data_IF_293631027544
#
_entry.id   IF_293631027544
#
_cell.length_a   1.000
_cell.length_b   1.000
_cell.length_c   1.000
_cell.angle_alpha   90.00
_cell.angle_beta   90.00
_cell.angle_gamma   90.00
#
_symmetry.space_group_name_H-M   'P 1'
#
loop_
_entity.id
_entity.type
_entity.pdbx_description
1 polymer ?
#
# COMPACT_ATOMS: atom_id res chain seq x y z
N UNK A 1 1.65 -46.03 -26.02
CA UNK A 1 2.99 -45.72 -25.72
C UNK A 1 3.38 -44.00 -26.47
N UNK A 2 2.46 -43.30 -25.45
CA UNK A 2 2.74 -41.79 -25.25
C UNK A 2 3.23 -40.94 -24.33
N UNK A 3 4.27 -41.15 -24.15
CA UNK A 3 4.69 -40.21 -23.25
C UNK A 3 5.29 -38.64 -23.25
N UNK A 4 4.02 -37.59 -22.91
CA UNK A 4 3.84 -36.93 -22.78
C UNK A 4 4.64 -36.68 -21.71
N UNK A 5 6.07 -36.38 -21.03
CA UNK A 5 6.79 -35.66 -20.22
C UNK A 5 6.44 -34.31 -20.33
N UNK A 6 5.60 -34.05 -19.40
CA UNK A 6 5.34 -32.59 -18.92
C UNK A 6 6.39 -31.88 -18.18
N UNK A 7 7.23 -30.59 -18.86
CA UNK A 7 8.14 -30.15 -18.36
C UNK A 7 7.88 -30.27 -16.62
N UNK A 8 8.72 -30.17 -15.94
CA UNK A 8 8.78 -30.07 -14.28
C UNK A 8 8.49 -28.85 -14.10
N UNK A 9 7.02 -28.92 -13.48
CA UNK A 9 6.39 -27.33 -13.13
C UNK A 9 7.55 -26.72 -11.86
N UNK A 10 7.91 -25.95 -11.82
CA UNK A 10 9.08 -25.06 -11.52
C UNK A 10 8.34 -24.13 -11.12
N UNK A 11 7.23 -23.88 -10.94
CA UNK A 11 6.17 -23.15 -10.18
C UNK A 11 6.37 -22.29 -9.22
N UNK A 12 7.36 -21.37 -8.77
CA UNK A 12 7.15 -21.09 -7.59
C UNK A 12 5.73 -20.22 -7.44
N UNK A 13 4.99 -20.68 -6.35
CA UNK A 13 3.49 -19.54 -6.07
C UNK A 13 3.89 -18.35 -5.54
N UNK A 14 2.89 -17.89 -5.87
CA UNK A 14 3.24 -16.21 -5.64
C UNK A 14 2.16 -16.61 -4.06
N UNK A 15 3.35 -15.62 -3.01
CA UNK A 15 2.98 -15.58 -1.77
C UNK A 15 2.39 -14.16 -1.59
N UNK A 16 1.92 -14.23 -0.47
CA UNK A 16 1.09 -12.81 -0.11
C UNK A 16 1.90 -12.00 1.31
N UNK A 17 2.48 -10.68 0.59
CA UNK A 17 3.18 -9.91 1.78
C UNK A 17 1.59 -8.88 2.67
N UNK A 18 1.89 -8.90 3.91
CA UNK A 18 1.07 -8.34 4.84
C UNK A 18 1.07 -6.55 4.96
N UNK A 19 0.83 -5.73 4.46
CA UNK A 19 0.70 -4.47 4.44
C UNK A 19 -0.16 -3.65 5.48
N UNK A 20 0.39 -2.80 5.97
CA UNK A 20 -0.17 -2.91 7.50
C UNK A 20 0.27 -1.26 7.38
N UNK A 21 -0.98 0.26 7.27
CA UNK A 21 -0.85 1.44 7.60
C UNK A 21 -1.02 1.53 9.36
N UNK A 22 0.05 2.74 9.38
CA UNK A 22 -0.26 3.31 10.65
C UNK A 22 -1.67 4.00 11.08
N UNK A 23 -2.34 4.53 9.73
CA UNK A 23 -3.60 5.04 9.66
C UNK A 23 -4.44 4.99 9.09
N UNK A 24 -5.38 4.86 8.83
CA UNK A 24 -6.81 5.14 7.86
C UNK A 24 -7.17 5.83 6.73
N UNK A 25 -5.82 7.13 7.05
CA UNK A 25 -6.36 8.33 6.45
C UNK A 25 -5.22 9.25 6.76
N UNK A 26 -4.76 10.44 5.29
CA UNK A 26 -3.21 11.24 5.40
C UNK A 26 -3.52 11.86 4.64
N UNK A 27 -3.18 13.26 5.10
CA UNK A 27 -3.33 14.91 5.10
C UNK A 27 -1.98 15.25 4.12
N UNK A 28 -1.81 16.17 3.25
CA UNK A 28 -0.46 16.64 2.94
C UNK A 28 0.18 17.00 4.03
N UNK A 29 1.38 16.52 3.80
CA UNK A 29 2.49 16.96 4.63
C UNK A 29 2.97 15.92 5.89
N UNK A 30 1.73 15.12 5.80
CA UNK A 30 1.74 13.82 6.50
C UNK A 30 2.92 12.97 6.43
N UNK A 31 3.62 11.79 7.31
CA UNK A 31 4.73 10.77 6.43
C UNK A 31 3.92 9.44 6.80
N UNK A 32 2.89 8.90 6.04
CA UNK A 32 2.75 7.55 5.88
C UNK A 32 3.77 6.17 6.54
N UNK A 33 3.76 5.61 7.67
CA UNK A 33 4.21 4.55 7.83
C UNK A 33 4.11 2.94 7.13
N UNK A 34 4.38 2.34 6.59
CA UNK A 34 3.70 1.36 6.21
C UNK A 34 4.14 -0.07 6.74
N UNK A 35 4.07 -0.97 7.60
CA UNK A 35 4.62 -1.65 8.13
C UNK A 35 4.68 -3.10 6.98
N UNK A 36 5.66 -3.64 6.29
CA UNK A 36 5.55 -4.39 5.17
C UNK A 36 6.32 -5.62 5.91
N UNK A 37 5.11 -6.81 6.24
CA UNK A 37 5.37 -8.07 6.75
C UNK A 37 5.59 -9.17 5.65
N UNK A 38 6.87 -9.55 5.68
CA UNK A 38 7.30 -10.38 4.15
C UNK A 38 7.28 -12.30 4.95
N UNK A 39 6.51 -13.06 3.39
CA UNK A 39 6.37 -14.25 4.21
C UNK A 39 7.56 -14.99 3.98
N UNK A 40 8.63 -14.74 3.63
CA UNK A 40 10.61 -15.30 3.52
C UNK A 40 11.07 -13.68 4.07
N UNK A 41 12.44 -14.75 4.42
CA UNK A 41 13.43 -13.63 5.43
C UNK A 41 14.77 -14.31 4.53
N UNK A 42 15.79 -13.72 4.31
CA UNK A 42 15.89 -11.76 3.87
C UNK A 42 15.20 -12.29 2.44
N UNK A 43 14.36 -10.63 2.29
CA UNK A 43 14.38 -10.44 0.87
C UNK A 43 13.94 -9.36 0.51
N UNK A 44 14.37 -8.62 -0.85
CA UNK A 44 14.81 -7.79 -1.55
C UNK A 44 13.47 -7.23 -1.95
N UNK A 45 13.19 -6.17 -1.91
CA UNK A 45 11.71 -5.26 -2.24
C UNK A 45 12.06 -4.24 -3.33
N UNK A 46 10.84 -4.16 -3.79
CA UNK A 46 10.44 -3.00 -4.76
C UNK A 46 9.00 -2.37 -4.31
N UNK A 47 9.33 -0.93 -3.91
CA UNK A 47 8.27 -0.31 -3.45
C UNK A 47 8.13 0.45 -5.20
N UNK A 48 7.05 0.36 -5.49
CA UNK A 48 5.80 1.28 -6.92
C UNK A 48 4.98 2.04 -6.47
N UNK A 49 4.99 3.37 -6.22
CA UNK A 49 4.23 4.61 -5.70
C UNK A 49 3.29 4.95 -7.13
N UNK A 50 2.37 5.05 -7.20
CA UNK A 50 1.58 5.68 -8.32
C UNK A 50 0.25 6.69 -8.31
N UNK A 51 -0.17 7.41 -8.87
CA UNK A 51 -1.90 7.62 -8.89
C UNK A 51 -1.76 8.59 -10.39
N UNK A 52 -2.81 7.71 -10.86
CA UNK A 52 -3.39 7.98 -12.27
C UNK A 52 -1.91 7.29 -13.25
N UNK A 53 -1.09 6.79 -13.05
CA UNK A 53 0.01 6.41 -13.36
C UNK A 53 1.38 6.25 -12.46
N UNK A 54 2.59 6.32 -13.39
CA UNK A 54 3.63 6.06 -12.36
C UNK A 54 3.84 7.32 -11.52
N UNK A 55 4.80 7.43 -10.69
CA UNK A 55 4.98 8.62 -9.77
C UNK A 55 6.82 8.25 -10.26
N UNK A 56 7.35 7.07 -8.52
CA UNK A 56 8.53 6.51 -8.86
C UNK A 56 8.29 4.94 -7.88
N UNK A 57 9.52 4.35 -8.36
CA UNK A 57 9.98 3.31 -7.54
C UNK A 57 11.39 3.73 -6.10
N UNK A 58 11.13 3.01 -4.86
CA UNK A 58 12.23 2.67 -4.17
C UNK A 58 12.24 1.09 -3.84
N UNK A 59 13.83 0.97 -3.93
CA UNK A 59 14.17 -0.14 -3.40
C UNK A 59 14.57 -0.40 -2.39
N UNK A 60 14.07 -1.95 -1.39
CA UNK A 60 14.27 -1.59 -0.07
C UNK A 60 14.71 -3.54 0.46
N UNK A 61 14.98 -3.12 1.63
CA UNK A 61 15.57 -5.10 2.06
C UNK A 61 14.82 -5.23 3.14
N UNK A 62 14.43 -6.29 3.83
CA UNK A 62 13.72 -7.17 4.50
C UNK A 62 14.75 -7.98 5.50
N UNK A 63 15.20 -7.51 6.70
CA UNK A 63 16.47 -8.46 6.92
C UNK A 63 16.06 -9.36 7.79
N UNK A 64 14.43 -8.91 8.88
CA UNK A 64 14.29 -10.07 9.77
C UNK A 64 12.55 -10.20 9.82
N UNK A 65 12.43 -10.59 8.41
CA UNK A 65 10.75 -11.03 8.01
C UNK A 65 9.74 -9.44 8.04
N UNK A 66 10.52 -8.57 9.02
CA UNK A 66 9.67 -6.98 8.17
C UNK A 66 10.37 -5.31 8.12
N UNK A 67 9.84 -4.82 7.61
CA UNK A 67 10.63 -3.34 7.55
C UNK A 67 9.31 -2.91 7.52
N UNK A 68 10.01 -1.48 8.02
CA UNK A 68 8.83 -0.14 7.66
C UNK A 68 9.13 0.86 6.76
N UNK A 69 8.18 0.77 5.93
CA UNK A 69 8.75 2.18 4.86
C UNK A 69 8.03 3.40 4.73
N UNK A 70 8.64 4.50 4.57
CA UNK A 70 8.17 5.94 4.91
C UNK A 70 7.73 7.17 3.73
N UNK A 71 6.57 7.08 3.72
CA UNK A 71 6.20 7.81 2.78
C UNK A 71 5.53 9.10 2.56
N UNK A 72 6.23 10.17 2.22
CA UNK A 72 5.82 11.44 2.87
C UNK A 72 4.55 11.86 1.49
N UNK A 73 3.46 12.49 1.85
CA UNK A 73 2.41 12.27 1.72
C UNK A 73 2.14 13.59 1.39
N UNK A 74 1.88 14.38 -0.32
CA UNK A 74 1.88 15.64 -0.49
C UNK A 74 0.82 15.86 -1.25
N UNK A 75 0.13 17.02 -1.22
CA UNK A 75 -0.68 17.57 -2.14
C UNK A 75 -1.45 17.11 -3.16
N UNK A 76 -0.29 17.00 -4.27
CA UNK A 76 -1.16 16.29 -5.59
C UNK A 76 -1.15 14.83 -5.39
N UNK A 77 -1.06 14.38 -4.23
CA UNK A 77 -1.34 12.81 -4.27
C UNK A 77 -2.78 12.68 -3.66
N UNK A 78 -4.18 13.93 -3.37
CA UNK A 78 -5.29 13.73 -3.13
C UNK A 78 -5.87 12.69 -4.57
N UNK A 79 -7.16 12.06 -4.24
CA UNK A 79 -7.53 11.80 -3.00
C UNK A 79 -7.33 10.34 -2.84
N UNK A 80 -6.08 10.01 -3.48
CA UNK A 80 -5.56 8.27 -2.97
C UNK A 80 -4.15 8.38 -3.53
N UNK A 81 -3.12 7.53 -2.95
CA UNK A 81 -2.32 7.14 -3.40
C UNK A 81 -2.03 5.71 -3.32
N UNK A 82 -1.75 4.73 -4.38
CA UNK A 82 -1.70 3.54 -4.52
C UNK A 82 -0.02 3.17 -4.47
N UNK A 83 0.05 2.44 -3.81
CA UNK A 83 1.32 1.82 -3.64
C UNK A 83 1.14 0.18 -3.85
N UNK A 84 2.24 -0.46 -4.48
CA UNK A 84 2.90 -1.60 -4.51
C UNK A 84 3.88 -2.40 -4.08
N UNK A 85 3.87 -3.09 -3.47
CA UNK A 85 5.16 -3.73 -3.64
C UNK A 85 5.93 -5.32 -3.99
N UNK A 86 6.39 -5.47 -4.27
CA UNK A 86 7.43 -6.36 -4.56
C UNK A 86 8.15 -7.12 -4.01
N UNK A 87 8.11 -8.04 -3.51
CA UNK A 87 9.51 -9.05 -2.65
C UNK A 87 9.55 -10.26 -3.77
N UNK A 88 11.23 -10.85 -3.67
CA UNK A 88 11.69 -11.71 -4.11
C UNK A 88 12.85 -11.80 -2.98
N UNK A 89 13.08 -13.70 -3.27
CA UNK A 89 14.24 -14.05 -1.91
C UNK A 89 13.85 -15.64 -1.74
N UNK A 90 14.15 -16.09 -0.86
CA UNK A 90 14.54 -17.47 -0.25
C UNK A 90 13.58 -17.73 0.55
N UNK A 91 13.28 -18.84 -0.04
CA UNK A 91 12.54 -19.61 1.85
C UNK A 91 12.92 -21.14 1.90
N UNK A 92 12.13 -21.56 2.67
CA UNK A 92 12.75 -23.36 3.24
C UNK A 92 11.63 -23.87 2.07
N UNK A 93 12.06 -25.15 1.93
CA UNK A 93 11.13 -26.13 0.91
C UNK A 93 10.48 -27.10 2.18
N UNK A 94 9.05 -27.25 2.17
CA UNK A 94 8.18 -28.10 2.83
C UNK A 94 8.23 -28.98 2.00
N UNK A 95 7.60 -30.56 2.85
CA UNK A 95 7.16 -31.56 2.25
C UNK A 95 5.47 -31.39 1.98
N UNK A 96 5.13 -32.58 1.53
CA UNK A 96 3.70 -32.37 1.72
C UNK A 96 2.81 -32.48 2.82
N UNK A 97 3.24 -32.60 3.90
CA UNK A 97 2.59 -32.47 5.19
C UNK A 97 3.26 -30.90 5.63
N UNK A 98 3.96 -30.08 5.06
CA UNK A 98 4.27 -28.61 5.47
C UNK A 98 5.27 -28.46 6.48
N UNK A 99 5.96 -29.43 6.45
CA UNK A 99 7.53 -29.77 7.40
C UNK A 99 8.41 -28.81 6.55
N UNK A 100 9.05 -28.29 7.46
CA UNK A 100 10.54 -27.42 6.59
C UNK A 100 11.46 -29.02 6.36
N UNK A 101 12.08 -29.22 5.28
CA UNK A 101 13.11 -30.06 4.75
C UNK A 101 14.45 -29.13 5.22
N UNK A 102 14.91 -29.51 6.59
CA UNK A 102 16.33 -28.91 6.78
C UNK A 102 17.51 -29.25 6.19
N UNK A 103 17.20 -30.49 4.97
CA UNK A 103 18.66 -30.66 4.64
C UNK A 103 18.39 -30.21 2.90
N UNK A 104 17.18 -29.60 2.60
CA UNK A 104 17.08 -29.32 1.06
C UNK A 104 17.76 -27.92 0.78
N UNK A 105 18.19 -27.61 -0.40
CA UNK A 105 18.85 -26.36 -0.50
C UNK A 105 17.00 -25.38 -0.55
N UNK A 106 17.34 -23.95 -0.52
CA UNK A 106 16.39 -23.28 -0.21
C UNK A 106 15.70 -23.16 -1.65
N UNK A 107 14.51 -22.94 -1.84
CA UNK A 107 13.69 -21.87 -2.83
C UNK A 107 13.54 -20.80 -3.22
N UNK A 108 13.79 -20.32 -4.47
CA UNK A 108 13.50 -19.02 -4.63
C UNK A 108 11.51 -18.91 -4.54
N UNK A 109 11.53 -17.51 -3.81
CA UNK A 109 10.14 -17.22 -3.58
C UNK A 109 9.61 -15.55 -3.86
N UNK A 110 8.51 -15.54 -3.91
CA UNK A 110 8.20 -14.01 -4.38
C UNK A 110 7.07 -13.53 -4.01
N UNK A 111 6.92 -12.68 -3.53
CA UNK A 111 5.57 -11.89 -3.07
C UNK A 111 5.05 -11.01 -3.16
N UNK A 112 3.98 -10.28 -3.47
CA UNK A 112 3.69 -9.24 -3.90
C UNK A 112 2.14 -8.28 -3.33
N UNK A 113 1.83 -7.29 -3.00
CA UNK A 113 0.97 -7.19 -2.11
C UNK A 113 0.56 -5.15 -2.64
N UNK A 114 -0.64 -4.97 -2.94
CA UNK A 114 -0.85 -3.32 -3.16
C UNK A 114 -1.96 -2.96 -2.19
N UNK A 115 -1.72 -1.49 -1.71
CA UNK A 115 -2.67 -1.38 -0.67
C UNK A 115 -2.51 0.52 -1.37
N UNK A 116 -4.47 1.25 -1.19
CA UNK A 116 -4.72 2.46 -1.60
C UNK A 116 -4.80 3.37 -0.25
N UNK A 117 -3.66 3.99 -0.10
CA UNK A 117 -3.42 5.18 1.06
C UNK A 117 -4.72 6.39 0.55
N UNK A 118 -5.47 6.45 2.05
CA UNK A 118 -6.46 7.32 1.58
C UNK A 118 -6.08 8.99 2.09
N UNK A 119 -6.13 9.79 1.36
CA UNK A 119 -5.96 11.28 0.99
C UNK A 119 -7.27 12.37 1.04
N UNK A 120 -8.02 12.22 1.66
CA UNK A 120 -9.09 12.97 1.50
C UNK A 120 -8.92 14.83 1.48
N UNK A 121 -9.90 15.06 0.15
CA UNK A 121 -9.41 16.66 0.01
C UNK A 121 -9.74 17.47 1.13
N UNK A 122 -8.73 18.78 1.79
CA UNK A 122 -8.60 19.44 2.53
C UNK A 122 -10.63 20.50 2.42
N UNK A 123 -11.53 19.94 2.98
CA UNK A 123 -12.42 20.93 2.74
C UNK A 123 -12.20 22.10 3.31
N UNK A 124 -12.09 23.04 2.61
CA UNK A 124 -12.51 24.36 3.47
C UNK A 124 -13.66 24.85 3.17
N UNK A 125 -13.71 24.81 4.22
CA UNK A 125 -15.34 25.14 4.69
C UNK A 125 -15.04 26.73 4.90
N UNK A 126 -15.51 27.42 3.69
CA UNK A 126 -15.79 28.92 4.12
C UNK A 126 -17.15 29.02 4.82
N UNK A 127 -16.37 29.77 6.13
CA UNK A 127 -18.07 29.88 7.15
C UNK A 127 -18.10 31.46 6.83
N UNK A 128 -19.40 31.42 5.95
CA UNK A 128 -20.24 32.84 5.33
C UNK A 128 -20.81 33.24 6.18
N UNK A 129 -20.61 33.79 7.27
CA UNK A 129 -21.57 34.47 8.29
C UNK A 129 -22.24 35.63 7.50
N UNK A 130 -23.22 35.52 7.43
CA UNK A 130 -24.30 36.71 6.96
C UNK A 130 -24.87 37.35 7.80
N UNK A 131 -24.31 38.30 8.88
CA UNK A 131 -25.10 38.94 9.56
C UNK A 131 -25.74 40.26 8.97
N UNK A 132 -27.50 40.07 8.94
CA UNK A 132 -28.03 41.01 8.52
C UNK A 132 -27.92 42.06 9.79
N UNK A 133 -28.12 43.15 9.12
CA UNK A 133 -28.14 44.55 9.40
C UNK A 133 -29.36 44.74 10.32
N UNK A 134 -30.41 44.36 9.67
CA UNK A 134 -31.43 45.19 9.80
C UNK A 134 -32.55 44.01 10.11
N UNK A 135 -33.07 43.82 11.09
CA UNK A 135 -34.28 43.67 11.73
C UNK A 135 -35.78 44.56 11.72
N UNK A 136 -36.57 44.80 10.46
CA UNK A 136 -37.81 45.50 10.11
C UNK A 136 -37.58 45.94 9.31
N UNK A 137 -37.99 45.71 8.03
CA UNK A 137 -39.00 46.43 7.23
C UNK A 137 -40.54 46.56 7.97
N UNK A 138 -40.74 48.13 8.41
CA UNK A 138 -42.06 48.00 8.38
C UNK A 138 -42.61 48.19 7.28
N UNK A 139 -44.26 47.28 7.33
CA UNK A 139 -44.50 47.27 5.45
C UNK A 139 -46.23 48.47 5.96
N UNK A 140 -45.76 49.49 4.82
CA UNK A 140 -47.11 50.37 4.26
C UNK A 140 -47.15 51.86 4.85
N UNK A 141 -45.92 52.61 4.27
CA UNK A 141 -46.32 54.00 4.78
C UNK A 141 -47.27 54.36 3.52
N UNK A 142 -48.61 54.46 4.10
CA UNK A 142 -49.46 55.34 3.05
C UNK A 142 -49.53 56.69 2.71
N UNK A 143 -49.48 57.59 1.82
CA UNK A 143 -50.38 58.88 1.08
C UNK A 143 -51.59 58.81 2.22
#
# INVERSE_FOLDING_TARGET
MSGAQHPPSRTVEQEEVTLVPDRESYEPGDTAQILVQSPFSPAEGLLTVSRNGFLYTTRFQVENGSTTLSIPIKEEFIPNLNIQVDLVGAADRTDDAGNVLKNAAQRSAYATASLSLKIPPIQRELTVNVTPEVTRLEPGGKT
#
